data_IF_239104174272
#
_entry.id   IF_239104174272
#
_cell.length_a   1.000
_cell.length_b   1.000
_cell.length_c   1.000
_cell.angle_alpha   90.00
_cell.angle_beta   90.00
_cell.angle_gamma   90.00
#
_symmetry.space_group_name_H-M   'P 1'
#
loop_
_entity.id
_entity.type
_entity.pdbx_description
1 polymer ?
#
# COMPACT_ATOMS: atom_id res chain seq x y z
N UNK A 1 50.54 27.85 35.33
CA UNK A 1 50.26 29.28 35.03
C UNK A 1 49.64 30.06 35.42
N UNK A 2 49.81 31.56 35.89
CA UNK A 2 48.64 31.96 36.45
C UNK A 2 47.81 32.15 35.56
N UNK A 3 46.33 32.65 36.70
CA UNK A 3 44.86 32.89 35.71
C UNK A 3 45.11 34.51 35.92
N UNK A 4 44.42 34.85 35.19
CA UNK A 4 44.36 36.66 35.26
C UNK A 4 42.66 37.01 35.22
N UNK A 5 42.31 37.42 36.51
CA UNK A 5 40.97 37.82 36.75
C UNK A 5 41.00 39.23 36.27
N UNK A 6 40.01 39.55 35.13
CA UNK A 6 39.31 40.69 34.39
C UNK A 6 37.94 41.07 35.23
N UNK A 7 38.33 42.61 35.59
CA UNK A 7 36.88 42.83 36.40
C UNK A 7 36.05 43.35 35.50
N UNK A 8 34.47 43.30 36.00
CA UNK A 8 33.43 43.98 35.47
C UNK A 8 33.34 45.19 35.87
N UNK A 9 33.01 46.47 35.51
CA UNK A 9 32.58 47.84 35.64
C UNK A 9 31.11 48.00 35.58
N UNK A 10 30.64 48.52 36.41
CA UNK A 10 28.87 48.42 36.38
C UNK A 10 28.05 49.61 35.62
N UNK A 11 27.03 49.39 35.01
CA UNK A 11 27.00 49.98 33.72
C UNK A 11 25.37 51.38 34.39
N UNK A 12 25.46 52.18 34.11
CA UNK A 12 24.87 52.96 34.52
C UNK A 12 23.34 53.05 34.01
N UNK A 13 22.10 53.85 35.22
CA UNK A 13 20.65 53.57 35.03
C UNK A 13 20.25 54.37 33.66
N UNK A 14 19.84 54.32 32.45
CA UNK A 14 18.55 55.19 32.14
C UNK A 14 16.91 55.00 32.03
N UNK A 15 16.80 55.85 32.06
CA UNK A 15 15.02 56.52 32.69
C UNK A 15 14.36 55.88 31.55
N UNK A 16 13.09 55.53 32.29
CA UNK A 16 11.48 55.51 32.41
C UNK A 16 11.34 56.15 30.73
N UNK A 17 10.90 55.26 29.93
CA UNK A 17 9.92 55.55 28.69
C UNK A 17 8.66 54.95 28.70
N UNK A 18 7.51 55.61 28.64
CA UNK A 18 6.54 55.02 28.94
C UNK A 18 5.64 53.80 27.58
N UNK A 19 5.19 52.96 28.19
CA UNK A 19 4.71 51.78 27.52
C UNK A 19 3.37 52.57 26.65
N UNK A 20 2.89 52.06 25.43
CA UNK A 20 1.82 52.54 24.59
C UNK A 20 0.51 51.59 24.75
N UNK A 21 -0.21 52.06 25.31
CA UNK A 21 -1.82 51.27 25.67
C UNK A 21 -2.28 50.26 24.33
N UNK A 22 -2.75 49.26 24.64
CA UNK A 22 -2.55 48.28 23.26
C UNK A 22 -4.48 48.60 22.83
N UNK A 23 -4.22 48.51 21.79
CA UNK A 23 -5.65 49.05 20.96
C UNK A 23 -6.14 48.14 20.77
N UNK A 24 -7.63 47.97 20.96
CA UNK A 24 -8.57 47.32 21.20
C UNK A 24 -8.84 46.85 19.61
N UNK A 25 -8.65 45.55 19.98
CA UNK A 25 -9.37 44.76 18.26
C UNK A 25 -11.00 44.21 18.66
N UNK A 26 -11.39 45.21 17.37
CA UNK A 26 -13.16 44.77 17.50
C UNK A 26 -13.18 43.77 17.07
N UNK A 27 -13.60 42.56 17.98
CA UNK A 27 -14.02 41.33 17.45
C UNK A 27 -15.24 41.75 16.37
N UNK A 28 -15.46 41.06 14.73
CA UNK A 28 -16.13 40.84 14.17
C UNK A 28 -16.75 39.92 14.21
N UNK A 29 -17.23 38.86 15.27
CA UNK A 29 -18.07 37.82 15.34
C UNK A 29 -19.17 37.41 14.28
N UNK A 30 -19.19 37.01 13.17
CA UNK A 30 -20.46 37.46 12.41
C UNK A 30 -21.19 35.89 13.00
N UNK A 31 -22.02 35.34 13.44
CA UNK A 31 -22.49 34.55 14.08
C UNK A 31 -22.88 33.83 12.30
N UNK A 32 -22.81 32.98 12.18
CA UNK A 32 -23.00 31.66 10.98
C UNK A 32 -24.25 30.77 11.82
N UNK A 33 -25.42 30.82 11.65
CA UNK A 33 -26.34 30.35 11.98
C UNK A 33 -26.75 28.78 11.21
N UNK A 34 -25.71 27.55 11.81
CA UNK A 34 -26.24 26.54 10.95
C UNK A 34 -27.58 25.75 11.79
N UNK A 35 -28.11 25.49 10.40
CA UNK A 35 -29.31 24.70 10.52
C UNK A 35 -29.38 23.49 10.96
N UNK A 36 -30.18 23.54 12.39
CA UNK A 36 -30.31 22.01 12.79
C UNK A 36 -31.05 21.48 12.78
N UNK A 37 -31.24 20.70 11.44
CA UNK A 37 -32.38 19.74 10.90
C UNK A 37 -31.78 19.17 9.87
N UNK A 38 -30.69 18.16 10.64
CA UNK A 38 -30.29 16.97 9.60
C UNK A 38 -30.81 15.76 10.01
N UNK A 39 -32.13 15.26 9.37
CA UNK A 39 -32.95 14.24 9.96
C UNK A 39 -31.90 12.89 9.46
N UNK A 40 -31.87 12.02 9.99
CA UNK A 40 -31.33 10.97 10.49
C UNK A 40 -32.17 9.52 9.54
N UNK A 41 -31.38 10.36 8.67
CA UNK A 41 -31.34 9.23 6.88
C UNK A 41 -30.49 8.27 7.20
N UNK A 42 -31.27 6.58 7.62
CA UNK A 42 -30.21 5.33 7.16
C UNK A 42 -30.07 5.57 5.99
N UNK A 43 -28.61 6.02 5.20
CA UNK A 43 -28.57 5.35 4.01
C UNK A 43 -27.33 4.20 4.25
N UNK A 44 -28.32 3.17 4.65
CA UNK A 44 -27.82 1.66 4.26
C UNK A 44 -28.65 1.48 3.01
N UNK A 45 -27.60 1.92 1.87
CA UNK A 45 -27.28 1.73 0.70
C UNK A 45 -26.55 0.98 0.33
N UNK A 46 -26.50 -0.44 0.25
CA UNK A 46 -25.54 -1.29 -0.39
C UNK A 46 -25.89 -0.70 -1.81
N UNK A 47 -24.66 -0.09 -2.81
CA UNK A 47 -24.89 -0.09 -4.45
C UNK A 47 -24.81 -1.85 -4.71
N UNK A 48 -26.05 -2.14 -4.97
CA UNK A 48 -26.21 -3.37 -5.66
C UNK A 48 -25.85 -2.59 -6.98
N UNK A 49 -24.77 -3.52 -7.82
CA UNK A 49 -24.55 -3.32 -9.06
C UNK A 49 -25.66 -4.12 -9.92
N UNK A 50 -26.45 -3.46 -10.84
CA UNK A 50 -27.24 -3.96 -11.79
C UNK A 50 -26.57 -4.79 -12.46
N UNK A 51 -27.01 -6.33 -12.11
CA UNK A 51 -26.45 -7.36 -13.07
C UNK A 51 -27.06 -6.95 -14.59
N UNK A 52 -26.35 -5.99 -15.32
CA UNK A 52 -26.36 -5.96 -16.59
C UNK A 52 -25.56 -6.92 -17.48
N UNK A 53 -26.15 -7.68 -18.36
CA UNK A 53 -25.37 -8.54 -19.48
C UNK A 53 -25.08 -7.56 -20.71
N UNK A 54 -24.23 -6.97 -20.43
CA UNK A 54 -23.41 -5.54 -21.09
C UNK A 54 -22.22 -6.66 -21.24
N UNK A 55 -21.70 -7.55 -21.68
CA UNK A 55 -20.30 -8.06 -22.15
C UNK A 55 -19.34 -6.89 -22.57
N UNK A 56 -19.68 -5.68 -21.88
CA UNK A 56 -18.31 -4.16 -22.31
C UNK A 56 -17.26 -4.92 -22.23
N UNK A 57 -16.91 -5.21 -23.35
CA UNK A 57 -15.12 -5.39 -23.63
C UNK A 57 -14.13 -4.85 -22.49
N UNK A 58 -13.62 -5.61 -21.32
CA UNK A 58 -13.21 -5.04 -20.23
C UNK A 58 -12.11 -4.42 -20.66
N UNK A 59 -11.67 -3.33 -20.00
CA UNK A 59 -10.78 -2.46 -19.51
C UNK A 59 -9.05 -3.03 -20.11
N UNK A 60 -9.16 -4.66 -19.81
CA UNK A 60 -7.86 -5.18 -19.52
C UNK A 60 -8.14 -6.37 -20.82
N UNK A 61 -8.84 -6.00 -21.97
CA UNK A 61 -8.87 -7.40 -22.72
C UNK A 61 -7.92 -7.83 -23.25
N UNK A 62 -6.64 -8.69 -23.57
CA UNK A 62 -6.07 -9.38 -24.25
C UNK A 62 -4.66 -8.58 -23.18
N UNK A 63 -4.71 -7.99 -22.34
CA UNK A 63 -3.62 -7.81 -21.61
C UNK A 63 -3.47 -8.80 -20.66
N UNK A 64 -1.77 -9.07 -19.88
CA UNK A 64 -1.43 -10.41 -19.25
C UNK A 64 -0.59 -10.06 -18.29
N UNK A 65 -1.39 -10.60 -16.84
CA UNK A 65 -0.82 -10.26 -15.79
C UNK A 65 -0.43 -10.91 -15.04
N UNK A 66 0.80 -10.96 -14.20
CA UNK A 66 1.96 -12.00 -13.52
C UNK A 66 2.05 -11.50 -12.23
N UNK A 67 1.05 -11.96 -11.07
CA UNK A 67 0.37 -11.64 -9.88
C UNK A 67 1.41 -12.84 -8.72
N UNK A 68 2.31 -12.20 -8.17
CA UNK A 68 2.83 -13.05 -7.02
C UNK A 68 2.24 -12.58 -5.46
N UNK A 69 1.96 -13.47 -4.50
CA UNK A 69 1.76 -13.64 -3.47
C UNK A 69 0.30 -13.96 -3.01
N UNK A 70 -0.47 -14.49 -3.65
CA UNK A 70 -1.40 -15.50 -3.20
C UNK A 70 -1.37 -16.44 -2.71
N UNK A 71 -1.82 -16.37 -1.61
CA UNK A 71 -2.07 -17.72 -0.26
C UNK A 71 -2.83 -18.13 0.12
N UNK A 72 -4.64 -17.48 -0.32
CA UNK A 72 -5.65 -17.92 0.10
C UNK A 72 -6.66 -17.18 -1.25
N UNK A 73 -8.04 -17.68 -1.33
CA UNK A 73 -8.97 -16.78 -1.23
C UNK A 73 -8.85 -15.21 -0.47
N UNK A 74 -8.83 -15.28 0.64
CA UNK A 74 -8.48 -13.67 1.27
C UNK A 74 -7.27 -12.63 1.14
N UNK A 75 -6.69 -13.36 -0.03
CA UNK A 75 -5.43 -12.38 -0.08
C UNK A 75 -6.00 -11.30 -0.79
N UNK A 76 -4.89 -10.15 -0.79
CA UNK A 76 -5.14 -8.79 -1.77
C UNK A 76 -4.52 -9.74 -2.49
N UNK A 77 -3.82 -10.20 -3.08
CA UNK A 77 -3.29 -10.37 -4.31
C UNK A 77 -4.79 -10.72 -5.22
N UNK A 78 -5.05 -11.93 -4.34
CA UNK A 78 -6.45 -13.06 -4.78
C UNK A 78 -7.62 -11.98 -5.65
N UNK A 79 -7.61 -10.58 -4.66
CA UNK A 79 -8.98 -9.72 -5.27
C UNK A 79 -8.32 -8.80 -5.91
N UNK A 80 -7.11 -8.87 -6.25
CA UNK A 80 -5.99 -8.00 -7.53
C UNK A 80 -6.29 -8.95 -8.64
N UNK A 81 -5.87 -10.07 -8.41
CA UNK A 81 -5.84 -11.13 -9.39
C UNK A 81 -7.45 -11.53 -10.47
N UNK A 82 -8.25 -11.46 -9.23
CA UNK A 82 -10.20 -11.75 -9.45
C UNK A 82 -10.04 -10.21 -10.38
N UNK A 83 -10.21 -9.43 -10.32
CA UNK A 83 -10.41 -7.65 -10.52
C UNK A 83 -9.76 -8.02 -12.26
N UNK A 84 -8.38 -8.00 -12.31
CA UNK A 84 -7.79 -8.14 -13.31
C UNK A 84 -8.55 -8.92 -14.56
N UNK A 85 -9.01 -10.37 -13.93
CA UNK A 85 -9.47 -11.41 -14.73
C UNK A 85 -10.71 -11.04 -15.04
N UNK A 86 -11.62 -10.11 -14.29
CA UNK A 86 -13.02 -9.84 -14.83
C UNK A 86 -12.94 -8.42 -15.80
N UNK A 87 -11.66 -8.00 -16.00
CA UNK A 87 -11.77 -7.03 -16.92
C UNK A 87 -11.20 -7.34 -18.19
N UNK A 88 -10.95 -8.84 -18.08
CA UNK A 88 -10.25 -9.32 -19.55
C UNK A 88 -8.57 -9.63 -19.72
N UNK A 89 -8.14 -9.42 -18.82
CA UNK A 89 -6.93 -9.68 -18.56
C UNK A 89 -6.68 -11.21 -18.35
N UNK A 90 -5.42 -11.80 -18.79
CA UNK A 90 -5.35 -13.16 -18.71
C UNK A 90 -4.20 -13.25 -17.73
N UNK A 91 -4.40 -14.20 -16.66
CA UNK A 91 -3.68 -14.00 -15.24
C UNK A 91 -2.79 -15.45 -15.36
N UNK A 92 -1.89 -15.03 -14.75
CA UNK A 92 -1.19 -16.13 -13.83
C UNK A 92 -0.64 -15.63 -12.48
N UNK A 93 0.18 -17.29 -11.80
CA UNK A 93 0.57 -17.17 -10.44
C UNK A 93 1.14 -17.45 -9.95
N UNK A 94 2.52 -16.85 -9.17
CA UNK A 94 3.38 -17.13 -8.69
C UNK A 94 3.19 -17.23 -7.00
N UNK A 95 4.20 -17.83 -6.65
CA UNK A 95 4.02 -18.10 -4.71
C UNK A 95 4.60 -19.02 -4.32
N UNK A 96 4.97 -19.22 -2.90
CA UNK A 96 6.02 -20.17 -2.18
C UNK A 96 5.40 -21.54 -2.87
N UNK A 97 5.97 -22.19 -3.13
CA UNK A 97 6.27 -23.79 -3.32
C UNK A 97 5.30 -24.95 -2.63
N UNK A 98 5.70 -24.42 -1.11
CA UNK A 98 4.64 -25.03 -0.29
C UNK A 98 3.24 -25.15 -0.37
N UNK A 99 2.61 -23.18 -1.09
CA UNK A 99 1.04 -23.27 -1.18
C UNK A 99 0.58 -23.49 -2.31
N UNK A 100 1.25 -23.53 -3.67
CA UNK A 100 1.17 -24.36 -5.27
C UNK A 100 -0.29 -25.36 -5.02
N UNK A 101 0.17 -26.07 -4.28
CA UNK A 101 -0.32 -27.59 -4.83
C UNK A 101 -1.86 -27.52 -4.23
N UNK A 102 -2.03 -26.76 -2.94
CA UNK A 102 -3.22 -26.93 -2.10
C UNK A 102 -3.96 -25.86 -2.01
N UNK A 103 -3.40 -24.72 -2.23
CA UNK A 103 -4.12 -23.61 -2.32
C UNK A 103 -3.97 -22.30 -3.69
N UNK A 104 -3.43 -22.16 -4.21
CA UNK A 104 -3.23 -21.56 -5.17
C UNK A 104 -3.79 -22.25 -6.71
N UNK A 105 -3.53 -23.16 -7.11
CA UNK A 105 -3.87 -23.96 -8.75
C UNK A 105 -5.34 -24.23 -8.38
N UNK A 106 -6.12 -24.15 -6.97
CA UNK A 106 -7.61 -24.47 -7.02
C UNK A 106 -8.05 -22.80 -7.67
N UNK A 107 -7.70 -21.58 -6.75
CA UNK A 107 -7.99 -20.29 -7.53
C UNK A 107 -7.55 -20.03 -8.88
N UNK A 108 -6.12 -20.36 -9.32
CA UNK A 108 -6.13 -20.30 -10.69
C UNK A 108 -6.93 -21.29 -11.28
N UNK A 109 -7.32 -21.78 -11.50
CA UNK A 109 -8.16 -22.74 -11.97
C UNK A 109 -9.75 -22.13 -12.51
N UNK A 110 -10.14 -21.56 -11.36
CA UNK A 110 -11.45 -21.12 -11.21
C UNK A 110 -11.86 -19.91 -12.01
N UNK A 111 -10.53 -19.59 -12.44
CA UNK A 111 -10.61 -18.34 -13.70
C UNK A 111 -9.66 -18.89 -14.54
N UNK A 112 -9.55 -20.20 -15.25
CA UNK A 112 -9.00 -20.27 -16.12
C UNK A 112 -7.68 -20.30 -16.40
N UNK A 113 -7.11 -19.61 -15.07
CA UNK A 113 -5.52 -19.59 -15.65
C UNK A 113 -4.26 -20.86 -15.49
N UNK A 114 -3.54 -21.01 -16.63
CA UNK A 114 -2.40 -22.44 -17.05
C UNK A 114 -1.63 -22.04 -16.35
N UNK A 115 -1.11 -21.05 -15.96
CA UNK A 115 0.27 -20.21 -15.36
C UNK A 115 0.64 -19.94 -13.63
N UNK A 116 0.86 -21.44 -13.47
CA UNK A 116 0.83 -21.47 -12.07
C UNK A 116 2.63 -21.98 -11.49
N UNK A 117 3.41 -21.06 -11.19
CA UNK A 117 5.00 -21.56 -10.76
C UNK A 117 5.44 -21.04 -9.22
N UNK A 118 6.02 -22.30 -8.38
CA UNK A 118 7.08 -21.84 -7.29
C UNK A 118 8.07 -20.89 -7.51
N UNK A 119 8.03 -19.92 -6.74
CA UNK A 119 9.17 -19.08 -6.57
C UNK A 119 9.45 -19.28 -4.87
N UNK A 120 10.68 -18.65 -4.41
CA UNK A 120 11.10 -18.02 -3.33
C UNK A 120 11.82 -16.92 -3.82
N UNK A 121 11.23 -15.68 -3.08
CA UNK A 121 11.33 -14.67 -3.75
C UNK A 121 12.72 -13.90 -3.20
N UNK A 122 13.63 -15.21 -2.43
CA UNK A 122 14.88 -14.46 -1.50
C UNK A 122 15.90 -15.40 -2.54
N UNK A 123 15.59 -16.05 -3.39
CA UNK A 123 16.10 -16.66 -4.47
C UNK A 123 16.13 -15.77 -6.08
N UNK A 124 17.22 -15.42 -6.45
CA UNK A 124 16.99 -14.60 -7.92
C UNK A 124 16.96 -15.19 -9.10
N UNK A 125 17.64 -16.61 -9.05
CA UNK A 125 17.38 -17.74 -10.07
C UNK A 125 16.01 -18.37 -9.99
N UNK A 126 15.39 -18.79 -9.36
CA UNK A 126 14.03 -18.79 -8.59
C UNK A 126 13.26 -17.78 -9.32
N UNK A 127 13.29 -16.27 -9.40
CA UNK A 127 12.47 -15.60 -9.78
C UNK A 127 12.70 -15.53 -11.36
N UNK A 128 13.98 -15.55 -11.85
CA UNK A 128 14.37 -15.25 -13.07
C UNK A 128 13.71 -16.20 -13.89
N UNK A 129 13.82 -17.39 -13.34
CA UNK A 129 13.10 -18.97 -14.16
C UNK A 129 11.73 -18.52 -14.08
N UNK A 130 10.92 -18.20 -13.23
CA UNK A 130 9.66 -17.95 -13.27
C UNK A 130 9.45 -16.55 -14.72
N UNK A 131 10.09 -15.92 -14.55
CA UNK A 131 9.43 -14.89 -16.16
C UNK A 131 10.47 -15.59 -16.79
N UNK A 132 11.46 -15.88 -17.06
CA UNK A 132 11.80 -16.74 -18.37
C UNK A 132 10.76 -18.01 -18.93
N UNK A 133 10.21 -18.65 -18.03
CA UNK A 133 9.16 -20.21 -18.25
C UNK A 133 7.49 -18.89 -18.27
N UNK A 134 7.39 -18.04 -18.13
CA UNK A 134 6.52 -17.12 -18.55
C UNK A 134 6.64 -16.41 -20.07
N UNK A 135 7.68 -15.75 -20.18
CA UNK A 135 7.87 -15.58 -21.46
C UNK A 135 7.94 -16.64 -22.53
N UNK A 136 8.64 -17.92 -22.26
CA UNK A 136 8.26 -19.07 -23.14
C UNK A 136 6.72 -19.32 -23.58
N UNK A 137 6.01 -19.32 -22.53
CA UNK A 137 4.46 -19.64 -22.52
C UNK A 137 3.51 -18.62 -22.82
N UNK A 138 3.97 -17.31 -22.43
CA UNK A 138 2.64 -16.85 -22.80
C UNK A 138 3.42 -15.21 -23.47
N UNK A 139 4.29 -14.92 -23.50
CA UNK A 139 5.09 -13.55 -24.67
C UNK A 139 5.60 -12.68 -23.64
N UNK A 140 4.86 -11.49 -23.91
CA UNK A 140 4.96 -10.45 -22.92
C UNK A 140 4.06 -10.25 -21.90
N UNK A 141 4.71 -9.38 -20.68
CA UNK A 141 4.30 -9.23 -20.01
C UNK A 141 3.47 -7.88 -19.40
N UNK A 142 2.08 -7.53 -19.47
CA UNK A 142 1.39 -6.44 -19.57
C UNK A 142 1.54 -5.78 -17.88
N UNK A 143 1.29 -6.29 -17.23
CA UNK A 143 1.57 -6.11 -15.70
C UNK A 143 1.87 -7.13 -14.66
N UNK A 144 2.55 -6.59 -14.06
CA UNK A 144 3.36 -7.37 -12.68
C UNK A 144 2.57 -6.79 -11.86
N UNK A 145 2.22 -7.98 -10.38
CA UNK A 145 1.38 -7.64 -9.34
C UNK A 145 2.46 -8.22 -7.84
N UNK A 146 3.02 -7.33 -7.50
CA UNK A 146 4.09 -7.55 -6.19
C UNK A 146 3.34 -7.31 -5.31
N UNK A 147 2.85 -8.60 -4.37
CA UNK A 147 1.94 -8.69 -3.28
C UNK A 147 2.65 -9.92 -2.42
N UNK A 148 3.92 -9.69 -1.93
CA UNK A 148 4.70 -10.51 -0.57
C UNK A 148 5.48 -9.12 -0.12
N UNK A 149 4.88 -10.47 0.99
CA UNK A 149 6.02 -9.15 2.32
C UNK A 149 6.12 -10.54 3.59
N UNK A 150 6.94 -10.48 4.36
CA UNK A 150 6.79 -11.65 5.24
C UNK A 150 7.94 -10.58 6.35
N UNK A 151 8.11 -10.66 7.51
CA UNK A 151 8.40 -10.42 8.88
C UNK A 151 8.45 -11.87 9.91
N UNK A 152 9.70 -11.74 10.35
CA UNK A 152 9.45 -13.14 11.77
C UNK A 152 8.30 -12.03 12.86
N UNK A 153 7.87 -13.02 13.53
CA UNK A 153 6.48 -12.60 14.66
C UNK A 153 7.12 -11.36 15.87
N UNK A 154 8.28 -12.37 15.95
CA UNK A 154 9.09 -11.78 17.03
C UNK A 154 9.68 -10.45 16.71
N UNK A 155 10.09 -9.86 15.36
CA UNK A 155 10.29 -8.71 15.46
C UNK A 155 9.13 -7.85 15.37
N UNK A 156 8.07 -8.39 14.55
CA UNK A 156 6.55 -7.77 14.82
C UNK A 156 5.67 -7.10 16.17
N UNK A 157 6.27 -7.94 17.43
CA UNK A 157 6.18 -7.75 18.98
C UNK A 157 7.05 -7.17 19.66
N UNK A 158 6.77 -6.47 20.81
CA UNK A 158 7.11 -5.78 21.97
C UNK A 158 7.87 -4.15 21.39
N UNK A 159 9.12 -4.06 21.80
CA UNK A 159 9.46 -2.61 21.37
C UNK A 159 10.21 -2.88 19.85
N UNK A 160 10.05 -1.97 19.42
CA UNK A 160 10.78 -1.44 17.69
C UNK A 160 12.18 -1.42 18.00
N UNK A 161 13.03 -1.10 18.83
CA UNK A 161 14.50 -0.94 19.03
C UNK A 161 14.74 -2.32 19.47
N UNK A 162 14.39 -3.47 19.89
CA UNK A 162 14.67 -5.22 19.84
C UNK A 162 14.52 -5.72 18.71
N UNK A 163 14.07 -5.08 17.48
CA UNK A 163 14.28 -5.70 16.38
C UNK A 163 15.78 -6.82 16.00
N UNK A 164 15.68 -7.60 15.76
CA UNK A 164 17.10 -8.82 15.46
C UNK A 164 17.39 -7.97 14.11
N UNK A 165 18.72 -8.42 14.13
CA UNK A 165 19.84 -8.00 12.75
C UNK A 165 18.90 -8.61 11.83
N UNK A 166 18.60 -10.17 12.07
CA UNK A 166 18.43 -11.40 11.13
C UNK A 166 16.92 -11.26 10.81
N UNK A 167 16.19 -11.10 11.60
CA UNK A 167 14.29 -9.93 11.31
C UNK A 167 14.75 -9.23 10.04
N UNK A 168 15.46 -8.13 10.44
CA UNK A 168 15.75 -7.19 9.98
C UNK A 168 16.03 -7.28 8.24
N UNK A 169 17.14 -8.34 8.25
CA UNK A 169 17.72 -8.43 6.67
C UNK A 169 16.44 -9.33 6.43
N UNK A 170 15.87 -10.18 6.73
CA UNK A 170 14.71 -11.12 6.00
C UNK A 170 13.42 -10.16 5.83
N UNK A 171 12.86 -9.10 6.78
CA UNK A 171 11.80 -8.28 6.33
C UNK A 171 12.01 -7.29 5.11
N UNK A 172 13.31 -6.73 5.18
CA UNK A 172 13.96 -5.92 3.56
C UNK A 172 14.03 -6.74 2.43
N UNK A 173 14.87 -8.08 2.20
CA UNK A 173 15.00 -9.40 1.45
C UNK A 173 13.53 -9.53 0.78
N UNK A 174 12.87 -10.16 1.83
CA UNK A 174 11.28 -10.80 1.05
C UNK A 174 11.16 -9.41 0.47
N UNK A 175 10.36 -8.43 1.44
CA UNK A 175 9.51 -7.43 1.48
C UNK A 175 9.43 -6.17 0.73
N UNK A 176 11.05 -5.97 0.45
CA UNK A 176 11.62 -5.19 -0.42
C UNK A 176 12.82 -4.95 -1.77
N UNK A 177 13.37 -6.21 -1.59
CA UNK A 177 14.35 -5.90 -2.74
C UNK A 177 14.18 -7.07 -3.54
N UNK A 178 12.91 -8.21 -3.19
CA UNK A 178 12.20 -8.63 -3.99
C UNK A 178 11.60 -8.27 -5.07
N UNK A 179 10.69 -6.96 -4.75
CA UNK A 179 10.41 -5.49 -5.97
C UNK A 179 11.18 -5.64 -6.81
N UNK A 180 12.56 -5.01 -6.70
CA UNK A 180 14.04 -4.46 -7.29
C UNK A 180 13.94 -6.03 -8.19
N UNK A 181 14.31 -6.89 -7.73
CA UNK A 181 14.66 -8.15 -8.34
C UNK A 181 13.80 -8.58 -9.55
N UNK A 182 11.94 -8.61 -9.02
CA UNK A 182 11.40 -8.74 -9.91
C UNK A 182 11.27 -7.96 -10.84
N UNK A 183 11.03 -6.48 -11.28
CA UNK A 183 11.40 -5.11 -11.96
C UNK A 183 12.22 -5.90 -13.04
N UNK A 184 13.24 -5.87 -12.52
CA UNK A 184 14.78 -6.63 -13.29
C UNK A 184 14.68 -7.30 -14.10
N UNK A 185 14.22 -8.38 -13.48
CA UNK A 185 13.63 -9.49 -14.55
C UNK A 185 12.80 -9.41 -15.03
N UNK A 186 11.32 -8.98 -15.08
CA UNK A 186 10.55 -8.49 -15.68
C UNK A 186 10.71 -7.59 -16.64
N UNK A 187 11.35 -6.61 -16.77
CA UNK A 187 12.07 -5.11 -17.59
C UNK A 187 11.70 -6.05 -19.37
N UNK A 188 12.65 -7.19 -19.16
CA UNK A 188 13.40 -7.41 -20.91
C UNK A 188 11.65 -7.95 -21.42
N UNK A 189 10.71 -7.98 -21.03
CA UNK A 189 9.93 -8.40 -21.67
C UNK A 189 8.27 -8.06 -21.00
N UNK A 190 8.55 -6.85 -20.66
CA UNK A 190 7.55 -5.56 -20.52
C UNK A 190 7.33 -4.30 -21.73
N UNK A 191 6.85 -4.62 -22.39
CA UNK A 191 6.42 -3.69 -23.26
C UNK A 191 5.81 -2.11 -22.96
N UNK A 192 6.39 -0.98 -23.99
CA UNK A 192 5.67 0.24 -23.00
C UNK A 192 4.58 -0.11 -23.08
N UNK A 193 4.00 1.13 -21.88
CA UNK A 193 2.09 0.96 -21.40
C UNK A 193 1.97 0.03 -20.49
N UNK A 194 3.20 -0.98 -19.99
CA UNK A 194 2.79 -1.86 -18.79
C UNK A 194 3.00 -1.30 -17.47
N UNK A 195 1.88 -1.63 -16.61
CA UNK A 195 2.66 -1.76 -15.08
C UNK A 195 2.55 -2.58 -14.14
N UNK A 196 4.18 -1.92 -13.04
CA UNK A 196 4.01 -2.88 -11.82
C UNK A 196 3.80 -2.50 -10.88
N UNK A 197 2.93 -3.04 -10.04
CA UNK A 197 2.32 -2.25 -8.45
C UNK A 197 2.60 -3.10 -7.77
N UNK A 198 2.90 -2.52 -6.48
CA UNK A 198 3.18 -3.16 -5.23
C UNK A 198 2.19 -2.92 -4.03
N UNK A 199 2.21 -3.62 -2.62
CA UNK A 199 1.39 -3.64 -1.78
C UNK A 199 2.20 -3.03 -0.57
N UNK A 200 1.47 -1.95 -0.17
CA UNK A 200 1.98 -0.97 0.94
C UNK A 200 0.99 -0.89 1.89
N UNK A 201 0.92 0.03 2.90
CA UNK A 201 0.08 -0.01 4.22
C UNK A 201 0.39 1.38 5.01
N UNK A 202 -0.35 2.48 5.50
CA UNK A 202 0.06 3.52 6.25
C UNK A 202 1.25 3.72 6.95
N UNK A 203 1.31 2.31 7.60
CA UNK A 203 2.54 2.05 8.81
C UNK A 203 3.96 2.69 7.97
N UNK A 204 4.05 2.34 6.77
CA UNK A 204 5.09 3.14 5.78
C UNK A 204 5.32 4.94 6.76
N UNK A 205 4.10 5.32 6.86
CA UNK A 205 4.13 6.89 7.34
C UNK A 205 4.15 6.93 8.65
N UNK A 206 3.10 6.46 9.38
CA UNK A 206 2.87 6.41 10.37
C UNK A 206 3.12 5.56 11.37
N UNK A 207 3.57 5.38 12.62
CA UNK A 207 3.78 4.55 13.49
C UNK A 207 2.19 3.74 13.73
N UNK A 208 2.24 2.72 13.82
CA UNK A 208 1.14 1.70 13.49
C UNK A 208 2.00 0.12 14.71
N UNK A 209 1.15 0.65 16.00
CA UNK A 209 2.02 -0.46 17.28
C UNK A 209 1.56 -2.08 16.43
N UNK A 210 2.66 -2.52 16.94
CA UNK A 210 3.01 -3.68 16.50
C UNK A 210 2.92 -4.23 14.75
N UNK A 211 3.48 -2.93 14.55
CA UNK A 211 4.00 -3.25 12.77
C UNK A 211 5.59 -3.24 12.75
N UNK A 212 6.16 -2.41 13.97
CA UNK A 212 7.45 -2.34 13.96
C UNK A 212 8.44 -2.30 12.34
N UNK A 213 9.10 -3.69 12.29
CA UNK A 213 10.17 -3.45 11.39
C UNK A 213 9.44 -3.68 9.75
N UNK A 214 8.07 -3.83 9.71
CA UNK A 214 7.29 -4.22 8.39
C UNK A 214 6.99 -2.69 8.03
N UNK A 215 7.30 -1.80 9.28
CA UNK A 215 6.72 -0.21 9.01
C UNK A 215 7.91 0.31 8.03
N UNK A 216 8.76 -0.24 9.00
CA UNK A 216 10.45 0.64 8.09
C UNK A 216 10.49 0.09 6.52
N UNK A 217 10.31 -1.17 6.32
CA UNK A 217 10.65 -1.79 4.97
C UNK A 217 9.35 -1.58 4.12
N UNK A 218 7.93 -1.07 4.59
CA UNK A 218 7.05 -0.41 4.07
C UNK A 218 7.61 1.02 3.56
N UNK A 219 8.12 1.87 4.37
CA UNK A 219 8.82 2.96 3.76
C UNK A 219 9.92 2.56 2.74
N UNK A 220 10.77 1.92 2.67
CA UNK A 220 11.37 1.48 1.61
C UNK A 220 11.00 1.00 0.67
N UNK A 221 10.01 -0.03 0.52
CA UNK A 221 9.29 -0.25 -0.53
C UNK A 221 8.87 0.73 -1.27
N UNK A 222 8.12 1.81 -0.56
CA UNK A 222 7.69 3.18 -1.21
C UNK A 222 8.49 4.34 -1.57
N UNK A 223 9.65 3.94 -1.26
CA UNK A 223 11.13 4.72 -1.63
C UNK A 223 10.97 4.08 -3.13
N UNK A 224 11.38 2.40 -3.07
CA UNK A 224 12.06 1.80 -4.11
C UNK A 224 10.88 2.31 -5.35
N UNK A 225 10.06 2.06 -5.33
CA UNK A 225 8.36 2.42 -5.96
C UNK A 225 8.46 3.58 -6.67
N UNK A 226 9.02 4.56 -6.10
CA UNK A 226 9.84 6.21 -6.81
C UNK A 226 11.00 5.94 -7.34
N UNK A 227 12.18 5.17 -7.15
CA UNK A 227 13.58 5.19 -7.71
C UNK A 227 13.21 4.20 -9.20
N UNK A 228 12.16 2.77 -8.90
CA UNK A 228 11.88 2.16 -9.87
C UNK A 228 11.03 2.71 -11.08
N UNK A 229 9.94 3.66 -10.48
CA UNK A 229 9.07 5.04 -11.83
C UNK A 229 10.14 5.39 -12.56
N UNK A 230 11.07 5.97 -12.02
CA UNK A 230 12.30 7.09 -12.51
C UNK A 230 13.21 5.98 -13.69
N UNK A 231 13.66 5.08 -13.25
CA UNK A 231 14.47 3.77 -13.66
C UNK A 231 13.48 3.73 -14.94
N UNK A 232 12.22 3.20 -14.42
CA UNK A 232 11.29 2.29 -16.10
C UNK A 232 10.74 3.33 -16.92
N UNK A 233 10.29 4.56 -16.30
CA UNK A 233 9.75 5.52 -16.74
C UNK A 233 10.58 5.35 -18.53
N UNK A 234 11.55 6.10 -18.80
CA UNK A 234 11.86 5.91 -19.84
C UNK A 234 11.85 4.58 -21.17
N UNK A 235 11.12 3.68 -20.61
CA UNK A 235 11.01 2.56 -21.40
C UNK A 235 9.51 2.38 -21.38
N UNK A 236 8.55 3.28 -20.85
CA UNK A 236 6.67 3.39 -20.73
C UNK A 236 6.37 2.50 -19.92
N UNK A 237 7.39 2.18 -18.52
CA UNK A 237 7.13 1.07 -17.33
C UNK A 237 6.41 1.88 -16.47
N UNK A 238 5.13 2.05 -15.36
CA UNK A 238 5.12 2.64 -14.79
C UNK A 238 5.05 1.33 -13.54
N UNK A 239 5.52 2.53 -12.38
CA UNK A 239 5.58 1.70 -11.50
C UNK A 239 5.13 2.47 -10.33
N UNK A 240 3.80 1.60 -9.38
CA UNK A 240 2.89 2.44 -8.09
C UNK A 240 2.77 1.40 -7.11
N UNK A 241 3.01 1.77 -6.09
CA UNK A 241 2.31 1.50 -4.50
C UNK A 241 0.23 1.29 -4.62
N UNK A 242 -0.37 0.65 -3.94
CA UNK A 242 -1.58 0.49 -3.12
C UNK A 242 -0.94 0.70 -1.97
N UNK A 243 -1.79 1.74 -0.90
CA UNK A 243 -1.75 1.49 0.40
C UNK A 243 -3.22 1.32 0.84
N UNK A 244 -3.45 -0.50 1.59
CA UNK A 244 -4.67 -0.85 1.60
C UNK A 244 -4.94 -0.33 3.11
N UNK A 245 -6.18 -0.13 3.85
CA UNK A 245 -6.67 -0.16 4.98
C UNK A 245 -6.20 -1.49 5.43
N UNK A 246 -7.24 -2.15 6.83
CA UNK A 246 -6.60 -2.97 7.36
C UNK A 246 -7.99 -4.42 6.81
N UNK A 247 -7.25 -5.00 6.03
CA UNK A 247 -8.19 -6.27 5.32
C UNK A 247 -7.65 -7.74 6.52
N UNK A 248 -8.75 -8.61 6.68
CA UNK A 248 -8.40 -9.70 6.67
C UNK A 248 -7.94 -10.52 6.38
N UNK A 249 -6.61 -10.92 5.98
CA UNK A 249 -5.69 -11.90 5.37
C UNK A 249 -4.78 -12.26 5.99
N UNK A 250 -4.47 -14.12 5.72
CA UNK A 250 -3.20 -14.59 6.16
C UNK A 250 -2.81 -13.86 7.08
N UNK A 251 -1.89 -13.20 6.60
CA UNK A 251 -0.53 -12.26 7.11
C UNK A 251 -1.05 -11.61 7.85
N UNK A 252 -2.05 -10.52 8.12
CA UNK A 252 -2.60 -9.72 9.35
C UNK A 252 -2.78 -10.34 10.45
N UNK A 253 -2.79 -11.96 10.40
CA UNK A 253 -3.52 -12.84 11.50
C UNK A 253 -2.09 -12.50 12.85
N UNK A 254 -0.88 -12.64 11.80
CA UNK A 254 0.37 -12.67 12.81
C UNK A 254 0.82 -11.10 13.26
N UNK A 255 -0.38 -10.05 12.96
CA UNK A 255 0.32 -9.05 13.72
C UNK A 255 -0.61 -8.45 15.14
N UNK A 256 -0.17 -8.42 16.28
CA UNK A 256 -0.93 -8.50 17.63
C UNK A 256 -1.55 -7.04 17.51
N UNK A 257 -3.07 -7.35 18.16
CA UNK A 257 -4.37 -6.64 17.80
C UNK A 257 -4.83 -6.40 16.56
N UNK A 258 -4.51 -6.73 15.69
CA UNK A 258 -5.15 -6.92 14.38
C UNK A 258 -6.83 -6.86 14.69
N UNK A 259 -7.72 -7.99 14.91
CA UNK A 259 -8.64 -8.10 15.33
C UNK A 259 -9.45 -6.77 16.03
N UNK A 260 -8.45 -6.43 17.11
CA UNK A 260 -9.34 -4.90 17.74
C UNK A 260 -9.39 -3.42 16.67
N UNK A 261 -8.00 -3.51 16.08
CA UNK A 261 -7.89 -2.48 15.11
C UNK A 261 -8.73 -2.42 13.97
N UNK A 262 -9.00 -3.85 13.01
CA UNK A 262 -9.80 -4.36 12.26
C UNK A 262 -11.39 -3.72 12.36
N UNK A 263 -11.79 -4.15 14.17
CA UNK A 263 -12.96 -4.21 14.35
C UNK A 263 -13.55 -2.73 14.57
N UNK A 264 -12.91 -1.72 15.46
CA UNK A 264 -12.93 -0.57 15.44
C UNK A 264 -12.23 0.47 13.65
N UNK A 265 -11.75 0.33 13.28
CA UNK A 265 -11.60 0.67 11.64
C UNK A 265 -12.56 1.84 11.36
N UNK A 266 -13.60 0.89 10.68
CA UNK A 266 -14.99 1.73 9.98
C UNK A 266 -15.47 2.84 11.39
N UNK A 267 -15.15 2.60 12.41
CA UNK A 267 -15.72 3.26 13.20
C UNK A 267 -14.90 4.94 13.42
N UNK A 268 -13.96 4.99 12.78
CA UNK A 268 -12.83 6.41 12.69
C UNK A 268 -12.44 6.81 10.70
N UNK A 269 -12.78 5.66 10.17
CA UNK A 269 -12.47 6.29 8.67
C UNK A 269 -13.91 6.98 8.15
N UNK A 270 -13.52 7.96 7.46
CA UNK A 270 -14.22 8.56 6.69
C UNK A 270 -15.79 8.21 6.13
N UNK A 271 -15.67 7.34 5.41
CA UNK A 271 -16.11 6.32 5.05
C UNK A 271 -16.99 5.28 5.19
N UNK A 272 -17.04 5.01 6.95
CA UNK A 272 -17.55 4.50 8.12
C UNK A 272 -17.50 3.28 7.37
N UNK A 273 -16.37 2.44 6.92
CA UNK A 273 -16.80 0.99 6.07
C UNK A 273 -15.01 0.53 6.37
N UNK A 274 -15.20 -1.08 6.66
CA UNK A 274 -13.97 -1.83 6.10
C UNK A 274 -13.57 -2.09 4.71
N UNK A 275 -12.28 -2.16 4.52
CA UNK A 275 -11.75 -2.17 3.15
C UNK A 275 -12.01 -4.12 2.88
N UNK A 276 -11.98 -4.07 1.68
CA UNK A 276 -12.04 -5.12 1.01
C UNK A 276 -11.42 -5.80 0.15
N UNK A 277 -11.19 -6.97 -0.36
CA UNK A 277 -9.91 -7.02 -1.59
C UNK A 277 -10.68 -6.75 -2.70
N UNK A 278 -11.40 -6.32 -3.01
CA UNK A 278 -12.35 -6.32 -4.10
C UNK A 278 -11.89 -4.34 -4.25
N UNK A 279 -12.17 -3.62 -3.28
CA UNK A 279 -11.66 -1.96 -3.46
C UNK A 279 -10.36 -2.08 -3.66
N UNK A 280 -9.26 -2.80 -3.42
CA UNK A 280 -8.07 -2.71 -3.68
C UNK A 280 -8.27 -3.21 -5.29
N UNK A 281 -8.51 -4.33 -5.83
CA UNK A 281 -8.88 -4.96 -7.24
C UNK A 281 -9.04 -3.99 -7.47
N UNK A 282 -10.21 -3.07 -7.14
CA UNK A 282 -10.80 -1.91 -8.46
C UNK A 282 -9.24 -0.30 -8.50
N UNK A 283 -8.53 -0.64 -7.64
CA UNK A 283 -7.70 0.34 -7.62
C UNK A 283 -6.35 -0.60 -8.53
N UNK A 284 -6.11 -1.39 -8.49
CA UNK A 284 -5.63 -2.05 -9.64
C UNK A 284 -5.94 -2.37 -10.41
N UNK A 285 -6.98 -2.43 -11.33
CA UNK A 285 -8.00 -2.25 -12.31
C UNK A 285 -7.22 -0.84 -13.06
N UNK A 286 -7.65 0.48 -12.18
CA UNK A 286 -7.13 1.42 -12.47
C UNK A 286 -5.45 1.60 -13.08
N UNK A 287 -4.87 1.26 -11.95
CA UNK A 287 -3.15 1.22 -12.35
C UNK A 287 -3.16 0.29 -13.26
N UNK A 288 -3.28 -1.03 -13.65
CA UNK A 288 -3.11 -1.69 -15.19
C UNK A 288 -3.74 -1.36 -16.28
N UNK A 289 -4.54 -0.31 -16.45
CA UNK A 289 -5.71 0.44 -17.50
C UNK A 289 -4.07 1.37 -17.86
N UNK A 290 -4.93 1.80 -18.97
CA UNK A 290 -5.11 2.94 -19.95
C UNK A 290 -5.11 4.24 -19.19
N UNK A 291 -6.19 4.32 -18.50
CA UNK A 291 -6.70 5.44 -17.55
C UNK A 291 -5.47 5.70 -16.60
N UNK A 292 -4.78 5.23 -16.28
CA UNK A 292 -3.70 5.84 -15.62
C UNK A 292 -2.51 5.94 -16.09
N UNK A 293 -2.39 6.38 -17.34
CA UNK A 293 -1.04 6.14 -18.21
C UNK A 293 0.03 7.67 -18.07
N UNK A 294 -0.73 8.32 -17.21
CA UNK A 294 0.13 9.09 -16.46
C UNK A 294 0.67 9.50 -15.49
N UNK A 295 0.12 7.91 -14.16
CA UNK A 295 0.30 7.95 -13.38
C UNK A 295 1.49 7.27 -12.81
N UNK A 296 2.57 7.35 -12.36
CA UNK A 296 3.92 6.13 -11.91
C UNK A 296 4.27 7.28 -10.69
N UNK A 297 5.05 6.43 -9.78
CA UNK A 297 5.78 6.78 -8.62
C UNK A 297 5.05 6.58 -7.67
N UNK A 298 3.61 6.55 -7.66
CA UNK A 298 2.58 7.12 -6.81
C UNK A 298 2.44 5.79 -5.54
N UNK A 299 1.91 6.85 -4.47
CA UNK A 299 1.31 5.86 -3.56
C UNK A 299 -0.24 6.00 -3.64
N UNK A 300 -1.29 5.43 -3.82
CA UNK A 300 -2.49 5.29 -3.59
C UNK A 300 -3.16 4.72 -2.69
N UNK A 301 -4.25 5.61 -1.78
CA UNK A 301 -4.66 5.16 -0.43
C UNK A 301 -5.91 4.57 -1.25
N UNK A 302 -5.94 3.18 -0.79
CA UNK A 302 -7.43 2.24 -0.55
C UNK A 302 -7.42 2.26 1.19
N UNK A 303 -8.01 3.05 1.58
CA UNK A 303 -8.45 2.61 3.29
C UNK A 303 -9.63 3.88 3.56
N UNK A 304 -10.58 4.29 2.76
CA UNK A 304 -11.88 4.62 3.71
C UNK A 304 -11.31 6.14 3.98
N UNK A 305 -10.20 7.00 3.64
CA UNK A 305 -9.99 8.13 3.81
C UNK A 305 -8.98 8.17 5.36
N UNK A 306 -8.78 7.03 5.89
CA UNK A 306 -8.26 7.12 7.40
C UNK A 306 -6.94 7.96 7.07
N UNK A 307 -6.17 7.81 5.97
CA UNK A 307 -4.56 8.27 6.08
C UNK A 307 -5.17 10.10 5.99
N UNK A 308 -5.94 10.57 6.23
CA UNK A 308 -6.02 12.42 5.47
C UNK A 308 -6.57 12.54 7.03
N UNK A 309 -6.67 11.94 8.12
CA UNK A 309 -7.42 11.86 9.44
C UNK A 309 -6.23 12.74 10.14
N UNK A 310 -5.87 13.92 10.49
CA UNK A 310 -4.80 13.78 12.02
C UNK A 310 -5.02 13.80 13.60
N UNK A 311 -6.23 13.55 13.75
CA UNK A 311 -7.26 12.17 14.70
C UNK A 311 -8.16 12.05 14.28
N UNK A 312 -8.04 10.30 14.83
CA UNK A 312 -9.54 9.51 14.70
C UNK A 312 -10.68 10.70 15.31
N UNK A 313 -11.64 10.50 15.30
CA UNK A 313 -12.85 10.82 16.23
C UNK A 313 -13.97 9.99 15.37
N UNK A 314 -14.26 9.13 16.84
CA UNK A 314 -15.24 8.52 16.93
C UNK A 314 -16.62 9.31 17.10
N UNK A 315 -17.66 8.59 16.81
CA UNK A 315 -19.07 9.18 16.95
C UNK A 315 -19.21 9.00 18.30
N UNK A 316 -19.89 10.17 18.90
CA UNK A 316 -20.66 10.36 20.30
C UNK A 316 -21.66 9.71 20.19
#
# INVERSE_FOLDING_TARGET
>A
MKLTKRSVAPAAKQDSASKPEPARAQSVAAAVEVPTAVAKSRVSRRLTRPADDCVREGLLKGKKALVFGVANDHSIAWGIAKALYDQGAEVGFSSMASLIKRRVRPLAASIGSTFVEGCDVRDDDEIKKVFGRWHARKGDLDILVHAVAYAEKEDLAGNFSATSRDGFHTAFDISVYSLIAMAREARPYMPPGSSIMTMTYYGAEKVVPHYNVMGVAKAALEASTRYLAADLGPSGIRVNAISAGPIRTLSAHGIAGFRLMYGGFKDVTPLRSNISIEDVGGTAVYLASPLSGQTTGEVIYVDGGFNILGLPVADE
#
